data_IF_864293989358
#
_entry.id   IF_864293989358
#
_cell.length_a   1.000
_cell.length_b   1.000
_cell.length_c   1.000
_cell.angle_alpha   90.00
_cell.angle_beta   90.00
_cell.angle_gamma   90.00
#
_symmetry.space_group_name_H-M   'P 1'
#
loop_
_entity.id
_entity.type
_entity.pdbx_description
1 polymer ?
#
# COMPACT_ATOMS: atom_id res chain seq x y z
N UNK A 1 -40.21 -2.30 -31.02
CA UNK A 1 -39.91 -3.18 -29.43
C UNK A 1 -38.41 -3.94 -29.55
N UNK A 2 -37.80 -3.85 -31.27
CA UNK A 2 -36.94 -5.19 -31.18
C UNK A 2 -35.36 -4.75 -30.42
N UNK A 3 -35.33 -3.85 -30.27
CA UNK A 3 -33.74 -2.85 -29.82
C UNK A 3 -33.73 -2.63 -27.87
N UNK A 4 -34.37 -3.36 -27.09
CA UNK A 4 -34.96 -3.80 -26.04
C UNK A 4 -33.65 -4.47 -25.38
N UNK A 5 -33.45 -6.01 -25.91
CA UNK A 5 -33.12 -6.92 -25.74
C UNK A 5 -31.26 -7.05 -25.88
N UNK A 6 -30.90 -6.53 -26.89
CA UNK A 6 -29.57 -5.52 -27.52
C UNK A 6 -28.97 -4.76 -26.48
N UNK A 7 -29.54 -4.09 -25.59
CA UNK A 7 -29.35 -2.95 -24.89
C UNK A 7 -28.99 -3.36 -23.45
N UNK A 8 -30.29 -4.37 -23.19
CA UNK A 8 -30.26 -4.90 -21.73
C UNK A 8 -28.71 -5.71 -21.69
N UNK A 9 -28.22 -6.55 -22.67
CA UNK A 9 -27.43 -7.55 -22.73
C UNK A 9 -25.89 -6.60 -22.78
N UNK A 10 -25.95 -5.36 -23.64
CA UNK A 10 -24.69 -4.40 -23.08
C UNK A 10 -24.75 -3.81 -21.86
N UNK A 11 -25.54 -3.46 -21.21
CA UNK A 11 -25.83 -3.20 -19.64
C UNK A 11 -25.45 -4.17 -18.58
N UNK A 12 -25.61 -4.81 -18.94
CA UNK A 12 -25.31 -6.57 -18.23
C UNK A 12 -23.62 -6.80 -18.40
N UNK A 13 -23.36 -6.48 -19.81
CA UNK A 13 -21.56 -6.44 -19.91
C UNK A 13 -21.11 -5.94 -19.44
N UNK A 14 -21.40 -4.66 -19.02
CA UNK A 14 -20.43 -3.34 -18.91
C UNK A 14 -20.67 -3.47 -17.31
N UNK A 15 -22.09 -3.49 -16.36
CA UNK A 15 -22.17 -4.18 -15.29
C UNK A 15 -21.03 -4.79 -14.48
N UNK A 16 -21.03 -6.07 -15.28
CA UNK A 16 -20.21 -7.14 -15.21
C UNK A 16 -18.44 -6.45 -14.71
N UNK A 17 -18.31 -5.72 -16.09
CA UNK A 17 -17.28 -5.07 -16.06
C UNK A 17 -16.77 -4.36 -14.90
N UNK A 18 -17.41 -3.38 -14.76
CA UNK A 18 -17.77 -2.22 -13.67
C UNK A 18 -17.20 -2.92 -12.33
N UNK A 19 -18.05 -4.32 -12.09
CA UNK A 19 -18.24 -5.16 -10.67
C UNK A 19 -16.62 -5.70 -10.33
N UNK A 20 -16.26 -6.32 -11.46
CA UNK A 20 -15.17 -7.39 -11.84
C UNK A 20 -13.66 -5.92 -11.63
N UNK A 21 -13.64 -4.49 -11.59
CA UNK A 21 -12.64 -3.91 -11.81
C UNK A 21 -12.90 -3.73 -10.36
N UNK A 22 -13.92 -3.13 -9.95
CA UNK A 22 -13.96 -2.77 -8.41
C UNK A 22 -14.21 -3.15 -7.44
N UNK A 23 -13.91 -5.47 -7.57
CA UNK A 23 -13.91 -6.12 -7.05
C UNK A 23 -12.07 -6.12 -6.81
N UNK A 24 -11.51 -6.27 -8.31
CA UNK A 24 -9.70 -5.55 -8.00
C UNK A 24 -9.43 -4.66 -7.55
N UNK A 25 -9.76 -3.52 -7.42
CA UNK A 25 -9.45 -2.33 -6.78
C UNK A 25 -9.51 -2.48 -5.34
N UNK A 26 -10.61 -3.15 -4.83
CA UNK A 26 -10.85 -3.18 -2.97
C UNK A 26 -9.92 -4.09 -2.83
N UNK A 27 -9.76 -5.21 -3.88
CA UNK A 27 -9.03 -6.49 -3.36
C UNK A 27 -7.51 -6.23 -2.94
N UNK A 28 -7.01 -5.02 -3.74
CA UNK A 28 -5.47 -4.87 -4.33
C UNK A 28 -5.41 -3.17 -2.68
N UNK A 29 -6.50 -2.28 -2.55
CA UNK A 29 -6.68 -1.54 -1.73
C UNK A 29 -6.32 -2.11 -0.56
N UNK A 30 -7.15 -2.91 -0.38
CA UNK A 30 -6.74 -4.44 1.15
C UNK A 30 -5.77 -4.99 1.55
N UNK A 31 -4.82 -5.23 0.37
CA UNK A 31 -3.26 -5.68 0.36
C UNK A 31 -2.64 -4.67 0.74
N UNK A 32 -2.67 -3.60 0.58
CA UNK A 32 -1.79 -2.35 0.54
C UNK A 32 -1.99 -1.68 2.12
N UNK A 33 -3.43 -1.89 2.92
CA UNK A 33 -3.63 -1.42 3.99
C UNK A 33 -3.25 -2.23 4.90
N UNK A 34 -2.86 -3.68 4.56
CA UNK A 34 -2.38 -4.94 5.47
C UNK A 34 -0.90 -4.66 5.51
N UNK A 35 -0.10 -4.40 4.18
CA UNK A 35 0.97 -3.93 4.54
C UNK A 35 1.59 -2.51 5.04
N UNK A 36 0.64 -1.67 5.20
CA UNK A 36 1.04 -0.77 5.72
C UNK A 36 0.77 -0.94 7.06
N UNK A 37 -0.24 -1.66 7.47
CA UNK A 37 -0.35 -2.35 9.02
C UNK A 37 0.76 -2.84 9.65
N UNK A 38 1.47 -4.21 8.92
CA UNK A 38 2.64 -4.38 8.94
C UNK A 38 3.63 -3.56 9.38
N UNK A 39 4.34 -2.45 8.71
CA UNK A 39 5.06 -1.29 8.89
C UNK A 39 4.95 -0.62 10.07
N UNK A 40 3.85 -0.34 10.09
CA UNK A 40 3.63 0.71 10.94
C UNK A 40 3.12 -0.31 12.47
N UNK A 41 3.06 -1.45 12.53
CA UNK A 41 3.72 -2.41 13.81
C UNK A 41 4.71 -2.45 13.60
N UNK A 42 5.21 -2.48 13.42
CA UNK A 42 7.08 -2.60 13.07
C UNK A 42 7.78 -1.08 13.93
N UNK A 43 7.27 -0.05 13.34
CA UNK A 43 7.50 1.57 13.42
C UNK A 43 7.08 1.21 15.02
N UNK A 44 5.74 0.72 15.74
CA UNK A 44 5.24 1.35 17.08
C UNK A 44 6.17 0.08 17.78
N UNK A 45 6.41 -0.95 17.33
CA UNK A 45 7.39 -2.03 18.66
C UNK A 45 8.89 -1.30 18.59
N UNK A 46 9.29 -1.31 17.48
CA UNK A 46 10.38 -0.54 17.64
C UNK A 46 10.61 0.71 18.65
N UNK A 47 9.67 1.65 18.95
CA UNK A 47 9.68 2.80 19.12
C UNK A 47 9.12 2.01 20.77
N UNK A 48 8.03 1.39 21.04
CA UNK A 48 7.72 0.63 21.98
C UNK A 48 8.94 0.03 22.89
N UNK A 49 9.94 -0.70 22.27
CA UNK A 49 11.18 -1.00 22.64
C UNK A 49 12.04 -0.26 22.90
N UNK A 50 12.51 0.67 22.69
CA UNK A 50 13.33 2.09 22.79
C UNK A 50 12.67 2.85 24.09
N UNK A 51 11.23 3.30 24.16
CA UNK A 51 11.18 3.40 25.45
C UNK A 51 10.71 3.10 26.84
N UNK A 52 10.24 1.11 26.67
CA UNK A 52 10.57 0.89 27.79
C UNK A 52 12.01 0.65 28.40
N UNK A 53 13.36 0.79 27.19
CA UNK A 53 14.42 1.04 27.64
C UNK A 53 14.86 2.26 28.46
N UNK A 54 14.19 2.93 28.19
CA UNK A 54 14.59 4.61 28.65
C UNK A 54 14.17 4.48 29.81
N UNK A 55 12.29 3.94 29.86
CA UNK A 55 11.78 4.31 31.22
C UNK A 55 12.50 2.73 32.13
N UNK A 56 12.98 1.91 32.11
CA UNK A 56 13.72 1.39 32.93
C UNK A 56 15.13 1.98 33.48
N UNK A 57 15.65 2.74 32.77
CA UNK A 57 16.62 3.80 33.33
C UNK A 57 16.35 4.67 33.73
N UNK A 58 15.37 5.44 33.80
CA UNK A 58 14.38 6.84 34.44
C UNK A 58 14.02 6.49 35.84
N UNK A 59 13.73 5.03 35.77
CA UNK A 59 13.24 4.60 37.13
C UNK A 59 14.37 3.89 38.22
N UNK A 60 13.90 4.09 39.66
CA UNK A 60 15.10 3.13 41.07
C UNK A 60 14.15 2.59 40.96
N UNK A 61 12.92 2.12 40.87
CA UNK A 61 11.86 1.54 41.70
C UNK A 61 11.79 0.20 41.46
N UNK A 62 12.15 -0.85 41.92
CA UNK A 62 12.14 -2.71 41.45
C UNK A 62 11.28 -2.85 40.77
N UNK A 63 9.71 -2.81 41.40
CA UNK A 63 8.41 -3.31 40.79
C UNK A 63 8.05 -2.10 39.24
N UNK A 64 8.94 -0.99 39.19
CA UNK A 64 8.67 -0.54 37.79
C UNK A 64 9.59 -0.48 36.33
N UNK A 65 10.50 -1.29 36.95
CA UNK A 65 11.86 -1.77 36.91
C UNK A 65 11.49 -3.35 35.79
N UNK A 66 10.76 -3.99 36.97
CA UNK A 66 9.98 -4.94 36.77
C UNK A 66 9.14 -5.08 35.38
N UNK A 67 8.20 -4.17 35.20
CA UNK A 67 7.06 -3.54 34.50
C UNK A 67 8.07 -3.04 33.22
N UNK A 68 8.74 -2.11 32.72
CA UNK A 68 9.76 -2.04 32.06
C UNK A 68 10.33 -2.96 31.03
N UNK A 69 10.91 -3.85 31.80
CA UNK A 69 11.70 -5.18 31.40
C UNK A 69 10.86 -5.83 30.68
N UNK A 70 9.38 -6.34 31.33
CA UNK A 70 8.57 -6.94 30.75
C UNK A 70 8.18 -6.37 29.36
N UNK A 71 7.54 -5.58 28.92
CA UNK A 71 7.55 -4.18 28.15
C UNK A 71 8.35 -4.39 26.91
N UNK A 72 9.56 -4.42 27.23
CA UNK A 72 10.72 -4.23 26.44
C UNK A 72 11.20 -5.81 25.66
N UNK A 73 10.61 -6.66 27.10
CA UNK A 73 11.03 -8.06 25.95
C UNK A 73 9.57 -8.40 25.40
N UNK A 74 8.43 -8.15 25.54
CA UNK A 74 7.31 -8.65 25.07
C UNK A 74 7.45 -7.55 23.33
N UNK A 75 8.11 -6.25 23.29
CA UNK A 75 8.00 -5.41 22.18
C UNK A 75 8.94 -6.45 21.24
N UNK A 76 10.36 -7.01 21.78
CA UNK A 76 11.60 -7.33 21.14
C UNK A 76 10.58 -8.64 20.59
N UNK A 77 10.38 -9.11 21.39
CA UNK A 77 9.27 -10.59 21.08
C UNK A 77 8.58 -10.41 20.03
N UNK A 78 7.76 -9.54 19.46
CA UNK A 78 6.80 -8.98 18.60
C UNK A 78 7.62 -8.61 17.16
N UNK A 79 8.70 -7.98 17.57
CA UNK A 79 9.82 -7.61 16.17
C UNK A 79 10.18 -8.79 15.74
N UNK A 80 10.29 -9.67 16.50
CA UNK A 80 11.41 -11.00 16.26
C UNK A 80 10.45 -11.80 15.46
N UNK A 81 9.01 -11.86 15.83
CA UNK A 81 8.11 -13.05 15.57
C UNK A 81 8.11 -12.41 13.84
N UNK A 82 7.92 -10.87 13.52
CA UNK A 82 6.99 -10.47 12.49
C UNK A 82 8.50 -10.72 11.18
N UNK A 83 9.69 -11.11 11.83
CA UNK A 83 11.01 -11.08 11.15
C UNK A 83 10.90 -12.97 10.32
N UNK A 84 11.39 -12.61 9.26
CA UNK A 84 12.09 -13.93 9.03
C UNK A 84 13.00 -14.69 9.66
N UNK A 85 13.04 -15.54 10.02
CA UNK A 85 14.24 -16.48 11.15
C UNK A 85 15.43 -16.41 9.91
N UNK A 86 16.56 -15.75 10.28
CA UNK A 86 17.43 -15.87 9.54
C UNK A 86 17.43 -14.64 8.37
N UNK A 87 16.95 -14.03 8.53
CA UNK A 87 17.24 -12.41 7.65
C UNK A 87 18.28 -11.67 7.94
N UNK A 88 19.20 -11.28 6.78
CA UNK A 88 20.27 -10.36 7.07
C UNK A 88 19.51 -9.11 7.08
N UNK A 89 18.29 -8.64 6.90
CA UNK A 89 17.66 -7.22 6.94
C UNK A 89 17.90 -6.53 7.79
N UNK A 90 17.34 -7.61 9.22
CA UNK A 90 17.17 -6.79 10.50
C UNK A 90 18.04 -7.19 11.31
N UNK A 91 19.61 -8.01 11.62
CA UNK A 91 20.54 -8.32 11.82
C UNK A 91 20.80 -7.32 12.85
N UNK A 92 21.37 -6.39 12.46
CA UNK A 92 21.76 -5.03 13.18
C UNK A 92 20.67 -4.73 14.27
N UNK A 93 19.46 -4.47 14.04
CA UNK A 93 18.31 -3.94 14.77
C UNK A 93 18.29 -4.82 15.82
N UNK A 94 18.14 -6.42 15.36
CA UNK A 94 17.86 -7.38 16.39
C UNK A 94 19.10 -7.60 17.46
N UNK A 95 20.82 -7.58 17.13
CA UNK A 95 21.66 -7.80 17.68
C UNK A 95 21.75 -6.19 18.91
N UNK A 96 21.49 -5.15 18.30
CA UNK A 96 21.20 -4.05 19.13
C UNK A 96 19.84 -3.85 20.15
N UNK A 97 18.72 -4.66 19.74
CA UNK A 97 17.83 -4.63 20.87
C UNK A 97 18.15 -5.91 21.61
N UNK A 98 19.60 -6.90 21.47
CA UNK A 98 19.69 -7.98 22.01
C UNK A 98 20.60 -7.32 23.10
N UNK A 99 22.01 -6.79 22.75
CA UNK A 99 22.39 -5.53 23.70
C UNK A 99 21.51 -5.36 24.71
N UNK A 100 20.54 -4.43 24.24
CA UNK A 100 19.58 -3.67 25.24
C UNK A 100 19.08 -4.92 26.25
N UNK A 101 18.86 -5.62 25.59
CA UNK A 101 18.10 -6.50 26.60
C UNK A 101 19.22 -7.02 27.37
N UNK A 102 20.14 -7.45 26.82
CA UNK A 102 21.04 -8.21 28.16
C UNK A 102 21.78 -6.94 29.13
N UNK A 103 22.10 -5.64 28.64
CA UNK A 103 21.72 -4.64 29.82
C UNK A 103 20.85 -4.34 30.84
N UNK A 104 19.65 -4.32 30.44
CA UNK A 104 18.59 -4.31 31.41
C UNK A 104 18.13 -5.78 32.37
N UNK A 105 18.54 -7.05 32.23
CA UNK A 105 18.57 -7.98 32.55
C UNK A 105 19.40 -8.13 33.55
N UNK A 106 20.70 -7.84 33.31
CA UNK A 106 21.92 -7.44 34.30
C UNK A 106 21.44 -6.18 35.03
N UNK A 107 20.18 -5.45 34.77
CA UNK A 107 20.46 -4.28 35.94
C UNK A 107 21.22 -3.16 35.93
N UNK A 108 21.86 -3.74 34.95
CA UNK A 108 22.88 -2.47 34.62
C UNK A 108 22.52 -1.10 34.17
N UNK A 109 22.35 0.24 34.56
CA UNK A 109 22.05 1.17 33.64
C UNK A 109 23.23 1.80 33.01
N UNK A 110 23.58 1.64 31.45
CA UNK A 110 24.54 2.42 30.86
C UNK A 110 23.68 3.13 29.63
N UNK A 111 24.24 4.47 29.90
CA UNK A 111 23.37 5.41 29.23
C UNK A 111 23.81 5.31 27.58
N UNK A 112 25.44 5.05 27.98
CA UNK A 112 26.16 5.35 26.94
C UNK A 112 25.72 4.20 25.76
N UNK A 113 25.61 2.62 26.48
CA UNK A 113 25.44 1.57 25.70
C UNK A 113 23.41 2.04 24.85
N UNK A 114 23.05 2.31 25.31
CA UNK A 114 21.79 2.62 25.22
C UNK A 114 21.47 3.57 24.33
N UNK A 115 22.25 4.78 24.45
CA UNK A 115 22.41 5.84 23.28
C UNK A 115 23.07 5.35 21.92
N UNK A 116 23.68 4.63 21.80
CA UNK A 116 24.43 3.77 20.78
C UNK A 116 23.74 2.82 20.23
N UNK A 117 23.13 2.36 20.81
CA UNK A 117 22.17 0.85 20.87
C UNK A 117 20.93 1.56 19.49
N UNK A 118 20.32 2.45 20.45
CA UNK A 118 18.92 3.23 19.84
C UNK A 118 19.41 4.21 18.81
N UNK A 119 20.51 4.23 18.28
CA UNK A 119 20.84 5.42 17.48
C UNK A 119 21.45 4.08 16.21
N UNK A 120 21.63 2.96 16.51
CA UNK A 120 21.95 1.69 15.73
C UNK A 120 20.23 1.09 15.25
N UNK A 121 19.53 1.29 16.21
CA UNK A 121 17.73 0.81 16.02
C UNK A 121 17.38 1.48 14.44
N UNK A 122 17.87 3.09 14.88
CA UNK A 122 16.92 4.05 14.47
C UNK A 122 17.66 4.19 12.98
N UNK A 123 18.60 4.19 12.75
CA UNK A 123 19.71 3.97 11.07
C UNK A 123 19.20 2.53 10.38
N UNK A 124 19.91 1.54 11.30
CA UNK A 124 19.89 -0.12 10.49
C UNK A 124 18.25 -0.16 9.95
N UNK A 125 16.77 0.39 10.98
CA UNK A 125 15.82 -0.26 10.75
C UNK A 125 15.10 0.91 9.79
N UNK A 126 15.69 2.13 9.07
CA UNK A 126 15.28 2.57 8.69
C UNK A 126 14.89 2.46 7.19
N UNK A 127 16.63 1.65 7.03
CA UNK A 127 16.90 1.13 5.85
C UNK A 127 15.58 -0.12 4.87
N UNK A 128 15.25 -1.31 5.95
CA UNK A 128 14.01 -2.29 5.71
C UNK A 128 13.04 -1.72 5.38
N UNK A 129 12.37 -0.61 6.76
CA UNK A 129 10.94 -0.13 6.75
C UNK A 129 11.41 0.83 5.00
N UNK A 130 11.70 1.40 4.74
CA UNK A 130 12.15 2.56 3.64
C UNK A 130 12.08 1.73 2.24
N UNK A 131 13.00 0.17 2.38
CA UNK A 131 12.31 -0.58 1.42
C UNK A 131 11.07 -1.31 1.09
N UNK A 132 10.57 -1.70 2.07
CA UNK A 132 8.93 -2.02 2.43
C UNK A 132 7.71 -1.08 1.88
N UNK A 133 8.24 0.40 2.14
CA UNK A 133 7.39 1.59 2.09
C UNK A 133 7.06 1.74 0.69
N UNK A 134 8.90 1.66 -0.45
CA UNK A 134 8.83 1.78 -1.86
C UNK A 134 8.04 0.56 -2.22
N UNK A 135 7.84 -1.01 -1.64
CA UNK A 135 7.45 -1.77 -2.30
C UNK A 135 5.99 -1.52 -2.22
N UNK A 136 4.84 -0.86 -1.36
CA UNK A 136 3.79 -0.76 -0.88
C UNK A 136 3.16 0.54 -2.10
N UNK A 137 4.54 1.30 -2.35
CA UNK A 137 4.36 2.90 -3.03
C UNK A 137 4.01 2.46 -4.03
N UNK A 138 4.78 1.22 -4.73
CA UNK A 138 4.37 0.53 -6.19
C UNK A 138 3.61 0.21 -6.03
N UNK A 139 2.88 -0.83 -5.26
CA UNK A 139 1.56 -1.76 -5.05
C UNK A 139 2.11 -3.01 -6.22
N UNK A 140 1.13 -3.46 -6.17
CA UNK A 140 1.04 -5.26 -6.75
C UNK A 140 1.57 -5.30 -8.16
N UNK A 141 1.95 -5.82 -8.66
CA UNK A 141 2.41 -5.89 -9.91
C UNK A 141 1.08 -6.29 -10.49
N UNK A 142 0.44 -7.18 -10.02
CA UNK A 142 -0.94 -7.94 -10.91
C UNK A 142 -2.20 -6.91 -11.00
N UNK A 143 -1.75 -5.62 -10.16
CA UNK A 143 -2.69 -4.29 -9.63
C UNK A 143 -2.10 -3.57 -11.37
N UNK A 144 -0.59 -3.39 -11.11
CA UNK A 144 0.00 -2.31 -12.64
C UNK A 144 -0.10 -2.81 -13.61
N UNK A 145 -0.26 -4.10 -13.87
CA UNK A 145 -0.67 -5.19 -15.37
C UNK A 145 -2.27 -4.56 -15.50
N UNK A 146 -3.22 -4.93 -14.25
CA UNK A 146 -4.77 -4.85 -15.17
C UNK A 146 -4.54 -3.64 -15.27
N UNK A 147 -4.39 -2.68 -14.93
CA UNK A 147 -4.28 -0.84 -15.05
C UNK A 147 -3.87 -0.83 -16.31
N UNK A 148 -2.62 -0.75 -16.57
CA UNK A 148 -2.12 -0.52 -18.32
C UNK A 148 -2.95 -1.31 -19.00
N UNK A 149 -3.61 -2.76 -18.84
CA UNK A 149 -4.03 -3.57 -20.12
C UNK A 149 -5.86 -2.92 -19.94
N UNK A 150 -6.14 -1.96 -18.74
CA UNK A 150 -7.84 -1.76 -18.77
C UNK A 150 -7.64 -0.07 -19.40
N UNK A 151 -6.37 0.57 -19.24
CA UNK A 151 -5.89 1.57 -20.09
C UNK A 151 -5.86 1.44 -21.35
N UNK A 152 -5.27 0.51 -22.02
CA UNK A 152 -5.00 0.12 -23.17
C UNK A 152 -6.46 -0.11 -24.24
N UNK A 153 -7.14 -1.05 -23.42
CA UNK A 153 -8.34 -1.24 -23.79
C UNK A 153 -9.73 -0.15 -24.00
N UNK A 154 -9.16 0.79 -22.94
CA UNK A 154 -9.83 2.24 -23.21
C UNK A 154 -9.79 2.95 -24.06
N UNK A 155 -8.76 3.01 -24.08
CA UNK A 155 -7.78 4.15 -25.20
C UNK A 155 -8.14 3.44 -26.81
N UNK A 156 -8.21 2.13 -26.94
CA UNK A 156 -8.61 1.21 -28.27
C UNK A 156 -10.15 1.82 -28.74
N UNK A 157 -10.70 1.02 -27.39
CA UNK A 157 -12.27 1.87 -27.75
C UNK A 157 -12.92 3.44 -27.73
N UNK A 158 -11.79 4.38 -27.63
CA UNK A 158 -12.11 5.58 -27.86
C UNK A 158 -11.09 5.94 -29.10
N UNK A 159 -10.37 5.57 -29.63
CA UNK A 159 -10.12 5.18 -31.06
C UNK A 159 -10.71 5.05 -32.09
N UNK A 160 -11.18 3.71 -32.00
CA UNK A 160 -12.25 2.88 -32.91
C UNK A 160 -13.82 4.09 -33.35
N UNK A 161 -14.04 4.61 -31.51
CA UNK A 161 -15.25 5.44 -31.94
C UNK A 161 -14.82 6.61 -32.78
N UNK A 162 -13.77 7.37 -32.81
CA UNK A 162 -13.02 8.32 -33.44
C UNK A 162 -13.21 8.13 -34.98
N UNK A 163 -12.55 7.08 -35.07
CA UNK A 163 -12.35 6.41 -36.94
C UNK A 163 -13.98 5.97 -37.02
N UNK A 164 -15.11 5.23 -36.47
CA UNK A 164 -16.17 5.49 -37.22
C UNK A 164 -17.03 7.05 -37.05
N UNK A 165 -16.87 7.82 -36.35
CA UNK A 165 -17.65 8.94 -36.22
C UNK A 165 -16.61 9.70 -37.49
N UNK A 166 -15.44 9.95 -37.62
CA UNK A 166 -14.89 10.64 -38.90
C UNK A 166 -15.40 9.77 -40.53
N UNK A 167 -15.12 8.67 -40.01
CA UNK A 167 -15.89 7.53 -41.92
C UNK A 167 -17.49 8.20 -41.60
N UNK A 168 -18.04 8.17 -41.09
CA UNK A 168 -19.88 8.25 -40.69
C UNK A 168 -19.54 9.86 -41.36
N UNK A 169 -19.06 11.32 -41.18
CA UNK A 169 -18.98 12.34 -41.57
C UNK A 169 -18.52 12.49 -42.68
N UNK A 170 -17.77 11.66 -43.16
CA UNK A 170 -17.39 11.61 -44.58
C UNK A 170 -18.27 10.99 -45.68
N UNK A 171 -19.66 9.94 -45.16
CA UNK A 171 -20.33 9.45 -45.79
C UNK A 171 -21.57 10.13 -46.17
N UNK A 172 -22.25 11.58 -45.45
CA UNK A 172 -23.29 11.56 -45.35
C UNK A 172 -23.37 13.04 -46.55
N UNK A 173 -23.61 13.12 -47.26
CA UNK A 173 -23.88 14.22 -48.01
C UNK A 173 -24.33 15.18 -47.41
N UNK A 174 -23.76 16.71 -47.81
CA UNK A 174 -24.71 17.65 -46.83
C UNK A 174 -26.30 17.56 -47.51
N UNK A 175 -26.86 17.43 -46.75
CA UNK A 175 -28.41 18.21 -47.05
C UNK A 175 -28.58 19.56 -47.62
N UNK A 176 -28.56 19.70 -48.92
CA UNK A 176 -29.38 20.94 -49.69
C UNK A 176 -30.37 21.11 -49.59
N UNK A 177 -30.91 21.98 -48.22
CA UNK A 177 -31.92 22.49 -48.05
C UNK A 177 -31.93 23.66 -49.18
N UNK A 178 -32.43 23.26 -50.66
CA UNK A 178 -32.88 24.68 -51.32
C UNK A 178 -34.26 23.45 -52.41
N UNK A 179 -35.70 23.30 -51.43
CA UNK A 179 -37.13 23.22 -52.16
C UNK A 179 -36.83 24.48 -52.38
N UNK A 180 -36.68 25.18 -53.65
CA UNK A 180 -37.21 26.64 -53.62
C UNK A 180 -38.71 26.56 -54.08
N UNK A 181 -39.16 27.60 -53.46
CA UNK A 181 -40.78 27.79 -52.99
C UNK A 181 -41.39 28.13 -54.94
N UNK A 182 -42.58 27.39 -54.63
CA UNK A 182 -43.59 27.63 -56.38
C UNK A 182 -43.62 29.03 -55.68
N UNK A 183 -43.31 29.86 -57.22
CA UNK A 183 -43.97 31.01 -56.79
C UNK A 183 -45.64 30.82 -58.00
N UNK A 184 -46.47 31.60 -56.89
CA UNK A 184 -47.61 31.21 -57.03
C UNK A 184 -48.08 32.40 -58.56
N UNK A 185 -48.78 31.82 -59.59
CA UNK A 185 -49.34 32.60 -60.64
C UNK A 185 -49.16 34.04 -60.82
#
# INVERSE_FOLDING_TARGET
MQQAPIVTLILGLVTAIITAVTLIATKENKISEFRQSWIDGQRADLAAAIAAAQGFCATLEAEERGRWLAEFHAARTRIALRERPGGEEWREVLAALDRIGAMLAARRIDRAVLREATAVIESAGRVPLKRHWERVKAGERGFQIFKAVFQACLGFLAAVGVFVAFNTSRTVPPTHGQQALPMKR
#
